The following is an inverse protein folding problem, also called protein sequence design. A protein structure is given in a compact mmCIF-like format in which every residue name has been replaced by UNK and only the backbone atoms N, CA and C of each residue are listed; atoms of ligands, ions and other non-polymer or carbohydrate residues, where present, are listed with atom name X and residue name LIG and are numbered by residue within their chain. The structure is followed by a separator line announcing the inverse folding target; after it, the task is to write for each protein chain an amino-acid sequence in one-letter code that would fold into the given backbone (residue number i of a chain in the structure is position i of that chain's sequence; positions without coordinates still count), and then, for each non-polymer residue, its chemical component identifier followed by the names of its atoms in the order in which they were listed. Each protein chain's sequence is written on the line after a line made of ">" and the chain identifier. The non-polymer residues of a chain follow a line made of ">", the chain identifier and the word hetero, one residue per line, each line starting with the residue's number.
data_IF_647363767751
#
_entry.id   IF_647363767751
#
_cell.length_a   1.000
_cell.length_b   1.000
_cell.length_c   1.000
_cell.angle_alpha   90.00
_cell.angle_beta   90.00
_cell.angle_gamma   90.00
#
_symmetry.space_group_name_H-M   'P 1'
#
loop_
_entity.id
_entity.type
_entity.pdbx_description
1 polymer ?
#
# COMPACT_ATOMS: atom_id res chain seq x y z
N UNK A 1 13.84 10.44 -17.22
CA UNK A 1 13.40 9.34 -15.89
C UNK A 1 14.80 9.59 -15.10
N UNK A 2 15.12 10.47 -13.80
CA UNK A 2 16.54 10.10 -12.99
C UNK A 2 16.34 8.98 -12.79
N UNK A 3 17.37 7.96 -13.17
CA UNK A 3 18.27 6.21 -12.43
C UNK A 3 17.95 6.76 -10.91
N UNK A 4 17.54 6.17 -10.43
CA UNK A 4 17.73 6.09 -8.48
C UNK A 4 19.25 6.00 -8.44
N UNK A 5 19.80 6.25 -7.53
CA UNK A 5 20.63 5.63 -7.12
C UNK A 5 20.58 3.85 -6.77
N UNK A 6 21.65 3.27 -6.19
CA UNK A 6 21.81 2.10 -6.01
C UNK A 6 21.28 2.34 -4.43
N UNK A 7 22.13 2.76 -3.55
CA UNK A 7 20.96 3.25 -2.06
C UNK A 7 19.46 3.54 -2.02
N UNK A 8 18.93 4.56 -3.30
CA UNK A 8 17.44 4.53 -3.17
C UNK A 8 16.87 3.31 -3.77
N UNK A 9 17.32 3.07 -4.65
CA UNK A 9 16.92 1.27 -5.06
C UNK A 9 17.20 0.07 -4.00
N UNK A 10 17.94 0.40 -3.23
CA UNK A 10 17.94 -0.50 -2.38
C UNK A 10 16.90 -0.38 -1.22
N UNK A 11 16.54 0.71 -0.28
CA UNK A 11 15.94 1.49 0.73
C UNK A 11 14.38 1.22 0.30
N UNK A 12 13.82 1.23 -0.97
CA UNK A 12 12.50 1.32 -1.77
C UNK A 12 12.71 -0.58 -1.63
N UNK A 13 13.50 -1.33 -2.09
CA UNK A 13 13.43 -2.79 -1.76
C UNK A 13 13.27 -3.37 -0.53
N UNK A 14 14.00 -3.00 0.32
CA UNK A 14 13.76 -2.98 2.04
C UNK A 14 12.47 -2.71 2.70
N UNK A 15 11.79 -1.56 1.65
CA UNK A 15 10.71 -1.52 2.52
C UNK A 15 9.34 -1.94 1.65
N UNK A 16 9.51 -2.57 0.51
CA UNK A 16 8.80 -3.51 -0.19
C UNK A 16 8.84 -5.17 0.61
N UNK A 17 9.50 -5.26 0.95
CA UNK A 17 9.87 -6.77 2.02
C UNK A 17 9.64 -6.69 3.31
N UNK A 18 9.58 -5.16 3.59
CA UNK A 18 8.85 -5.24 5.25
C UNK A 18 6.87 -4.97 5.14
N UNK A 19 7.05 -5.08 4.00
CA UNK A 19 5.65 -5.00 3.66
C UNK A 19 5.09 -5.90 2.63
N UNK A 20 5.19 -7.39 2.64
CA UNK A 20 5.00 -7.99 1.63
C UNK A 20 3.28 -8.51 0.94
N UNK A 21 2.25 -8.07 1.92
CA UNK A 21 1.06 -8.23 1.55
C UNK A 21 0.94 -6.60 0.81
N UNK A 22 1.12 -5.91 1.33
CA UNK A 22 0.74 -4.54 0.49
C UNK A 22 1.78 -4.18 -1.24
N UNK A 23 2.87 -4.91 -1.37
CA UNK A 23 3.44 -4.98 -2.34
C UNK A 23 2.56 -6.13 -3.23
N UNK A 24 2.28 -7.48 -2.67
CA UNK A 24 1.77 -8.09 -3.96
C UNK A 24 0.51 -7.42 -4.06
N UNK A 25 -0.83 -6.73 -3.55
CA UNK A 25 -1.90 -6.31 -3.46
C UNK A 25 -1.55 -5.29 -4.49
N UNK A 26 -0.60 -4.62 -4.64
CA UNK A 26 -0.42 -3.39 -5.43
C UNK A 26 0.16 -3.30 -6.52
N UNK A 27 0.75 -5.07 -6.86
CA UNK A 27 1.10 -5.76 -7.81
C UNK A 27 -0.51 -5.68 -8.97
N UNK A 28 -1.26 -6.42 -7.79
CA UNK A 28 -2.76 -6.63 -9.16
C UNK A 28 -3.25 -5.51 -9.62
N UNK A 29 -3.23 -4.26 -9.29
CA UNK A 29 -3.81 -2.70 -8.81
C UNK A 29 -3.41 -2.71 -10.64
N UNK A 30 -4.39 -2.15 -11.28
CA UNK A 30 -3.95 -2.10 -12.67
C UNK A 30 -3.32 -0.08 -12.57
N UNK A 31 -3.46 0.31 -11.64
CA UNK A 31 -3.03 1.46 -11.17
C UNK A 31 -2.18 2.03 -10.01
N UNK A 32 -1.28 3.51 -9.50
CA UNK A 32 -1.15 3.61 -9.01
C UNK A 32 -1.82 3.68 -7.08
N UNK A 33 -1.26 3.66 -6.05
CA UNK A 33 -1.80 3.97 -4.70
C UNK A 33 -1.66 5.11 -4.37
N UNK A 34 -2.46 6.55 -4.41
CA UNK A 34 -2.38 7.78 -3.83
C UNK A 34 -1.63 7.70 -2.41
N UNK A 35 -0.93 8.38 -2.06
CA UNK A 35 -0.57 8.94 -0.69
C UNK A 35 -1.51 8.06 0.54
N UNK A 36 -2.41 8.98 0.66
CA UNK A 36 -3.60 7.98 1.49
C UNK A 36 -4.23 6.94 1.62
N UNK A 37 -3.95 6.30 0.21
CA UNK A 37 -4.22 4.65 0.08
C UNK A 37 -3.05 3.80 0.83
N UNK A 38 -1.91 4.18 0.17
CA UNK A 38 -0.68 3.67 0.92
C UNK A 38 -0.30 4.03 1.95
N UNK A 39 -0.15 5.11 2.71
CA UNK A 39 -0.28 5.15 4.41
C UNK A 39 -1.33 4.32 5.23
N UNK A 40 -2.27 4.25 4.24
CA UNK A 40 -3.88 3.57 5.01
C UNK A 40 -3.08 2.35 4.81
N UNK A 41 -2.95 1.19 4.05
CA UNK A 41 -2.78 -0.24 3.51
C UNK A 41 -1.22 -0.58 4.66
N UNK A 42 -0.32 0.04 4.82
CA UNK A 42 1.30 0.36 5.41
C UNK A 42 0.49 -0.11 6.66
N UNK A 43 -0.42 1.00 7.39
CA UNK A 43 -0.94 0.92 8.93
C UNK A 43 -1.74 -0.55 8.58
N UNK A 44 -2.60 -1.02 8.11
CA UNK A 44 -3.31 -1.96 8.20
C UNK A 44 -2.14 -3.24 8.00
N UNK A 45 -1.33 -3.34 7.49
CA UNK A 45 -0.40 -4.50 7.47
C UNK A 45 0.48 -4.42 8.85
N UNK A 46 0.06 -3.64 9.48
CA UNK A 46 1.04 -3.37 10.37
C UNK A 46 -0.11 -3.65 11.85
N UNK A 47 -1.22 -3.81 11.49
CA UNK A 47 -1.95 -4.56 12.47
C UNK A 47 -2.70 -3.21 13.12
N UNK A 48 -3.07 -1.99 12.50
CA UNK A 48 -3.68 -0.53 13.46
C UNK A 48 -5.19 -0.68 12.99
N UNK A 49 -6.06 -0.27 13.02
CA UNK A 49 -6.60 0.47 12.41
C UNK A 49 -6.80 1.78 11.77
N UNK A 50 -7.57 2.08 11.11
CA UNK A 50 -7.41 2.97 9.95
C UNK A 50 -8.72 4.40 10.17
N UNK A 51 -8.76 5.34 10.02
CA UNK A 51 -10.05 6.34 10.16
C UNK A 51 -9.98 7.00 8.39
N UNK A 52 -10.20 6.75 7.41
CA UNK A 52 -9.67 7.73 5.91
C UNK A 52 -11.41 8.28 5.75
N UNK A 53 -10.87 9.66 6.10
CA UNK A 53 -11.35 11.07 5.36
C UNK A 53 -11.32 11.66 4.05
N UNK A 54 -11.46 10.77 3.04
CA UNK A 54 -11.79 11.39 2.00
C UNK A 54 -12.98 11.83 1.23
N UNK A 55 -13.54 12.30 -0.35
CA UNK A 55 -14.00 12.89 -0.67
C UNK A 55 -14.75 11.66 -1.92
N UNK A 56 -15.98 11.32 -2.01
CA UNK A 56 -16.38 10.25 -2.99
C UNK A 56 -15.77 10.21 -3.79
N UNK A 57 -15.26 9.26 -5.10
CA UNK A 57 -14.45 9.06 -6.37
C UNK A 57 -13.43 9.46 -5.77
N UNK A 58 -12.57 9.31 -4.61
CA UNK A 58 -11.03 9.44 -4.26
C UNK A 58 -10.50 8.26 -3.89
N UNK A 59 -11.28 6.54 -4.18
CA UNK A 59 -10.80 5.48 -4.58
C UNK A 59 -10.78 4.92 -2.77
N UNK A 60 -11.14 5.61 -1.81
CA UNK A 60 -11.24 4.90 -0.01
C UNK A 60 -11.72 3.71 0.00
N UNK A 61 -12.30 3.00 -1.43
CA UNK A 61 -12.60 1.42 -1.30
C UNK A 61 -11.08 0.84 -1.62
N UNK A 62 -10.31 0.81 -2.01
CA UNK A 62 -8.88 0.09 -2.36
C UNK A 62 -8.05 0.15 -0.59
N UNK A 63 -8.59 0.49 -0.01
CA UNK A 63 -8.29 0.47 1.33
C UNK A 63 -9.21 -0.60 2.15
N UNK A 64 -10.58 -0.85 2.01
CA UNK A 64 -11.55 -1.60 2.60
C UNK A 64 -11.11 -2.77 1.55
N UNK A 65 -10.91 -2.86 0.71
CA UNK A 65 -10.35 -4.07 -0.15
C UNK A 65 -8.88 -4.57 0.53
N UNK A 66 -8.07 -3.87 0.71
CA UNK A 66 -6.59 -4.17 1.13
C UNK A 66 -7.00 -4.91 2.07
N UNK A 67 -8.02 -4.63 3.49
CA UNK A 67 -8.17 -4.89 4.91
C UNK A 67 -8.73 -6.41 4.66
N UNK A 68 -9.69 -6.51 3.35
CA UNK A 68 -10.31 -7.64 3.07
C UNK A 68 -9.04 -8.78 2.52
N UNK A 69 -8.12 -8.03 1.99
CA UNK A 69 -7.12 -9.42 1.17
C UNK A 69 -6.48 -9.77 2.78
N UNK A 70 -5.99 -8.84 3.45
CA UNK A 70 -5.52 -8.96 4.84
C UNK A 70 -5.98 -9.88 5.79
N UNK A 71 -7.18 -9.97 5.69
CA UNK A 71 -7.89 -10.86 6.25
C UNK A 71 -8.20 -12.59 5.58
N UNK A 72 -8.24 -12.60 4.47
CA UNK A 72 -8.06 -13.56 3.95
C UNK A 72 -6.62 -14.30 4.08
N UNK A 73 -5.47 -13.86 3.74
CA UNK A 73 -4.21 -14.19 3.48
C UNK A 73 -3.99 -14.61 5.03
N UNK A 74 -4.77 -14.94 5.99
CA UNK A 74 -4.25 -15.16 7.43
C UNK A 74 -5.50 -17.22 7.81
#
# INVERSE_FOLDING_TARGET
>A
MATRSPAEAYEQARTRAAHPQLSLFATELSFELDDFQRRSCLALEQGHGVLVCAPTGAGKTVVGEFAVHLALAR
#
